data_IF_013727620347
#
_entry.id   IF_013727620347
#
_cell.length_a   1.000
_cell.length_b   1.000
_cell.length_c   1.000
_cell.angle_alpha   90.00
_cell.angle_beta   90.00
_cell.angle_gamma   90.00
#
_symmetry.space_group_name_H-M   'P 1'
#
loop_
_entity.id
_entity.type
_entity.pdbx_description
1 polymer ?
#
# COMPACT_ATOMS: atom_id res chain seq x y z
N UNK A 1 21.92 6.87 -9.24
CA UNK A 1 20.90 6.65 -10.62
C UNK A 1 20.51 5.30 -10.49
N UNK A 2 19.24 4.79 -10.52
CA UNK A 2 18.43 3.65 -10.74
C UNK A 2 19.33 3.11 -11.80
N UNK A 3 19.91 1.63 -12.07
CA UNK A 3 20.10 1.54 -13.44
C UNK A 3 19.10 0.79 -14.07
N UNK A 4 18.91 0.42 -15.13
CA UNK A 4 18.12 0.33 -16.38
C UNK A 4 17.64 -1.18 -15.63
N UNK A 5 18.14 -1.83 -15.22
CA UNK A 5 17.79 -3.17 -14.06
C UNK A 5 16.89 -3.03 -13.22
N UNK A 6 17.51 -1.90 -12.12
CA UNK A 6 16.90 -2.04 -11.38
C UNK A 6 15.23 -1.23 -11.29
N UNK A 7 14.92 -0.44 -12.55
CA UNK A 7 13.60 0.01 -12.74
C UNK A 7 12.84 -1.45 -13.04
N UNK A 8 13.38 -2.36 -14.46
CA UNK A 8 12.75 -3.43 -14.57
C UNK A 8 12.57 -4.80 -13.42
N UNK A 9 12.90 -4.68 -12.42
CA UNK A 9 12.86 -4.96 -11.00
C UNK A 9 11.79 -4.87 -10.07
N UNK A 10 11.98 -3.83 -10.43
CA UNK A 10 10.93 -2.44 -9.45
C UNK A 10 9.07 -2.54 -9.75
N UNK A 11 9.19 -2.16 -11.12
CA UNK A 11 8.12 -1.80 -11.76
C UNK A 11 6.99 -2.67 -12.22
N UNK A 12 7.54 -4.14 -12.22
CA UNK A 12 6.18 -5.31 -12.39
C UNK A 12 5.94 -5.60 -10.71
N UNK A 13 7.28 -5.48 -9.72
CA UNK A 13 6.78 -5.42 -8.08
C UNK A 13 5.70 -4.40 -7.69
N UNK A 14 6.11 -2.96 -8.41
CA UNK A 14 5.11 -2.14 -7.59
C UNK A 14 3.83 -2.24 -8.37
N UNK A 15 3.76 -2.86 -9.69
CA UNK A 15 2.34 -3.18 -10.10
C UNK A 15 1.88 -3.68 -9.38
N UNK A 16 2.16 -5.10 -8.99
CA UNK A 16 1.62 -6.32 -8.14
C UNK A 16 0.75 -5.54 -6.63
N UNK A 17 2.17 -4.45 -6.12
CA UNK A 17 1.71 -4.14 -4.96
C UNK A 17 0.73 -3.17 -5.08
N UNK A 18 0.43 -2.57 -5.87
CA UNK A 18 -0.55 -1.92 -6.35
C UNK A 18 -1.91 -2.18 -6.45
N UNK A 19 -2.06 -3.22 -7.77
CA UNK A 19 -2.81 -3.70 -7.64
C UNK A 19 -3.97 -4.60 -6.61
N UNK A 20 -2.91 -5.50 -6.00
CA UNK A 20 -3.30 -6.33 -5.12
C UNK A 20 -3.65 -5.33 -3.65
N UNK A 21 -3.72 -4.31 -3.67
CA UNK A 21 -3.68 -3.26 -2.47
C UNK A 21 -5.20 -2.73 -2.60
N UNK A 22 -5.37 -2.12 -3.85
CA UNK A 22 -6.72 -1.57 -4.72
C UNK A 22 -7.87 -2.41 -5.07
N UNK A 23 -7.40 -3.85 -5.56
CA UNK A 23 -7.95 -4.50 -5.46
C UNK A 23 -9.31 -5.33 -4.50
N UNK A 24 -8.29 -5.44 -2.97
CA UNK A 24 -8.76 -6.01 -1.90
C UNK A 24 -9.73 -5.10 -1.44
N UNK A 25 -9.09 -3.88 -1.49
CA UNK A 25 -10.42 -2.42 -1.04
C UNK A 25 -11.58 -2.28 -1.57
N UNK A 26 -11.64 -2.82 -3.46
CA UNK A 26 -12.67 -2.77 -3.74
C UNK A 26 -13.71 -3.79 -3.22
N UNK A 27 -12.65 -4.97 -3.23
CA UNK A 27 -13.55 -6.79 -2.83
C UNK A 27 -13.99 -6.94 -1.76
N UNK A 28 -13.74 -6.19 -0.70
CA UNK A 28 -14.05 -5.99 1.02
C UNK A 28 -15.00 -5.06 0.34
N UNK A 29 -15.43 -3.68 -0.01
CA UNK A 29 -16.15 -2.74 -0.12
C UNK A 29 -17.30 -3.83 -0.52
N UNK A 30 -17.51 -4.22 -1.74
CA UNK A 30 -18.24 -5.04 -2.47
C UNK A 30 -18.93 -5.61 -1.55
N UNK A 31 -17.75 -6.80 -0.97
CA UNK A 31 -18.57 -7.82 0.08
C UNK A 31 -19.18 -7.18 1.59
N UNK A 32 -19.20 -6.40 1.55
CA UNK A 32 -20.01 -5.46 2.45
C UNK A 32 -21.08 -4.57 1.99
N UNK A 33 -21.40 -4.69 0.86
CA UNK A 33 -22.43 -4.38 0.21
C UNK A 33 -22.62 -3.00 -0.63
N UNK A 34 -21.17 -2.48 -1.06
CA UNK A 34 -21.12 -1.03 -1.42
C UNK A 34 -20.62 -1.82 -3.28
N UNK A 35 -21.86 -1.63 -3.90
CA UNK A 35 -21.58 -1.80 -5.94
C UNK A 35 -20.73 -0.75 -6.24
N UNK A 36 -20.25 0.32 -5.23
CA UNK A 36 -19.60 1.47 -6.60
C UNK A 36 -18.21 1.16 -6.62
N UNK A 37 -17.60 0.01 -6.39
CA UNK A 37 -16.08 -0.62 -7.14
C UNK A 37 -16.31 -1.43 -8.09
N UNK A 38 -17.52 -2.26 -7.89
CA UNK A 38 -17.77 -3.29 -9.73
C UNK A 38 -18.20 -1.91 -10.51
N UNK A 39 -19.07 -1.28 -9.83
CA UNK A 39 -19.94 -0.41 -11.13
C UNK A 39 -18.76 0.07 -11.81
N UNK A 40 -17.66 0.96 -11.03
CA UNK A 40 -16.78 1.30 -11.56
C UNK A 40 -15.07 0.79 -12.12
N UNK A 41 -15.76 -0.42 -12.33
CA UNK A 41 -14.87 -1.71 -13.09
C UNK A 41 -13.64 -1.43 -12.62
N UNK A 42 -13.43 -1.09 -11.15
CA UNK A 42 -11.96 -1.13 -10.14
C UNK A 42 -12.03 -2.04 -9.49
N UNK A 43 -12.68 -4.16 -9.50
CA UNK A 43 -12.56 -4.71 -9.17
C UNK A 43 -11.99 -5.88 -10.40
N UNK A 44 -10.61 -5.46 -10.44
CA UNK A 44 -9.82 -6.13 -11.47
C UNK A 44 -8.71 -6.25 -11.09
N UNK A 45 -7.80 -7.14 -11.61
CA UNK A 45 -6.65 -7.57 -11.46
C UNK A 45 -5.41 -6.57 -12.38
N UNK A 46 -6.10 -5.79 -13.76
CA UNK A 46 -5.63 -5.35 -14.38
C UNK A 46 -4.96 -4.13 -13.91
N UNK A 47 -3.33 -3.94 -14.04
CA UNK A 47 -2.71 -2.92 -12.97
C UNK A 47 -3.00 -1.49 -13.64
N UNK A 48 -3.48 -1.32 -15.18
CA UNK A 48 -3.51 -0.36 -15.52
C UNK A 48 -4.96 0.32 -15.67
N UNK A 49 -5.83 -0.02 -14.43
CA UNK A 49 -7.00 0.46 -14.13
C UNK A 49 -6.78 1.17 -12.99
N UNK A 50 -5.91 0.77 -12.32
CA UNK A 50 -5.26 1.31 -11.17
C UNK A 50 -4.20 2.60 -11.14
N UNK A 51 -3.36 2.44 -12.20
CA UNK A 51 -2.60 3.60 -12.26
C UNK A 51 -3.64 5.04 -12.76
N UNK A 52 -2.85 6.50 -11.79
CA UNK A 52 -3.02 7.82 -12.12
C UNK A 52 -2.52 8.54 -12.77
N UNK A 53 -2.57 8.79 -14.03
CA UNK A 53 -1.42 9.66 -14.73
C UNK A 53 -0.41 10.58 -14.28
N UNK A 54 -1.18 11.23 -13.44
CA UNK A 54 -0.56 12.54 -12.50
C UNK A 54 0.62 11.99 -11.59
N UNK A 55 0.19 10.75 -10.80
CA UNK A 55 0.50 10.37 -9.68
C UNK A 55 2.10 9.16 -10.46
N UNK A 56 1.50 8.62 -11.68
CA UNK A 56 2.61 7.87 -12.22
C UNK A 56 3.81 8.65 -13.01
N UNK A 57 3.14 10.43 -13.14
CA UNK A 57 3.98 10.77 -14.13
C UNK A 57 5.64 11.61 -12.34
N UNK A 58 4.28 11.59 -11.84
CA UNK A 58 4.90 12.35 -10.16
C UNK A 58 6.57 10.96 -9.53
N UNK A 59 5.82 10.01 -10.04
CA UNK A 59 7.39 9.03 -9.76
C UNK A 59 8.18 9.04 -10.31
N UNK A 60 8.51 9.65 -11.56
CA UNK A 60 9.28 9.53 -12.85
C UNK A 60 10.08 11.30 -12.05
N UNK A 61 9.29 12.10 -11.53
CA UNK A 61 9.95 13.62 -11.84
C UNK A 61 10.57 13.57 -9.71
N UNK A 62 9.48 13.24 -9.53
CA UNK A 62 9.85 13.45 -7.82
C UNK A 62 10.01 11.86 -6.81
N UNK A 63 10.41 11.05 -7.50
CA UNK A 63 10.28 9.67 -7.00
C UNK A 63 8.82 9.47 -6.22
N UNK A 64 8.78 10.01 -6.08
CA UNK A 64 6.83 9.95 -5.07
C UNK A 64 5.76 10.22 -6.17
N UNK A 65 4.90 9.02 -5.87
CA UNK A 65 3.63 8.99 -6.59
C UNK A 65 2.55 8.08 -6.16
N UNK A 66 1.25 8.13 -6.61
CA UNK A 66 0.34 7.38 -5.93
C UNK A 66 -0.69 6.79 -7.03
N UNK A 67 -1.31 5.80 -6.34
CA UNK A 67 -2.25 5.03 -7.46
C UNK A 67 -3.46 5.79 -6.83
N UNK A 68 -4.25 5.52 -8.53
CA UNK A 68 -5.76 5.80 -8.64
C UNK A 68 -6.87 5.08 -7.72
N UNK A 69 -7.29 5.86 -6.63
CA UNK A 69 -7.97 5.35 -5.45
C UNK A 69 -9.52 4.49 -6.30
N UNK A 70 -9.09 3.41 -5.37
CA UNK A 70 -10.64 2.58 -5.66
C UNK A 70 -12.25 3.54 -4.63
N UNK A 71 -13.69 3.89 -5.48
CA UNK A 71 -13.95 4.51 -4.87
C UNK A 71 -14.63 3.79 -3.89
N UNK A 72 -15.32 4.57 -2.78
CA UNK A 72 -16.19 3.31 -1.94
C UNK A 72 -17.06 4.34 -1.32
N UNK A 73 -18.50 3.90 -1.03
CA UNK A 73 -19.06 5.00 -0.41
C UNK A 73 -19.85 4.32 0.64
N UNK A 74 -19.51 4.93 1.79
CA UNK A 74 -20.00 4.27 3.39
C UNK A 74 -21.46 4.20 3.23
N UNK A 75 -22.14 4.87 2.75
CA UNK A 75 -23.59 5.15 2.52
C UNK A 75 -24.31 3.32 2.16
N UNK A 76 -23.81 2.64 1.57
CA UNK A 76 -24.09 1.38 1.54
C UNK A 76 -23.97 0.56 2.18
N UNK A 77 -22.78 1.10 3.44
CA UNK A 77 -22.63 0.20 4.74
C UNK A 77 -23.73 -0.23 5.70
N UNK A 78 -23.58 -1.16 6.32
CA UNK A 78 -24.71 -1.22 7.40
C UNK A 78 -24.21 -0.87 8.24
N UNK A 79 -22.67 -1.00 8.87
CA UNK A 79 -22.21 0.19 9.93
C UNK A 79 -20.77 0.37 9.26
N UNK A 80 -21.17 2.33 9.13
CA UNK A 80 -20.21 2.81 8.11
C UNK A 80 -18.55 2.93 8.63
N UNK A 81 -19.13 2.43 10.30
CA UNK A 81 -17.63 2.71 11.21
C UNK A 81 -16.65 1.32 11.23
N UNK A 82 -17.73 0.37 10.92
CA UNK A 82 -16.87 -0.92 11.52
C UNK A 82 -16.47 -1.11 9.89
N UNK A 83 -17.15 -1.25 8.81
CA UNK A 83 -17.29 -1.25 7.84
C UNK A 83 -15.68 -0.50 6.75
N UNK A 84 -16.19 0.40 6.87
CA UNK A 84 -14.44 1.79 7.13
C UNK A 84 -13.59 1.25 7.19
N UNK A 85 -13.33 0.42 8.14
CA UNK A 85 -11.84 0.02 8.97
C UNK A 85 -11.45 -0.97 8.33
N UNK A 86 -12.81 -2.50 8.01
CA UNK A 86 -12.50 -3.18 7.34
C UNK A 86 -11.74 -2.97 5.75
N UNK A 87 -12.44 -2.18 5.27
CA UNK A 87 -11.98 -1.93 3.77
C UNK A 87 -10.66 -1.03 3.91
N UNK A 88 -10.22 -0.28 5.32
CA UNK A 88 -9.38 0.64 5.10
C UNK A 88 -8.05 -0.53 5.13
N UNK A 89 -8.47 -1.91 6.22
CA UNK A 89 -7.33 -2.56 6.55
C UNK A 89 -6.94 -3.99 5.56
N UNK A 90 -8.09 -3.99 4.45
CA UNK A 90 -7.58 -4.90 3.31
C UNK A 90 -6.69 -4.42 2.52
N UNK A 91 -6.11 -3.91 1.80
CA UNK A 91 -4.99 -3.20 1.46
C UNK A 91 -3.98 -3.55 2.06
N UNK A 92 -3.29 -3.05 3.07
CA UNK A 92 -2.05 -3.76 3.76
C UNK A 92 -2.21 -4.87 4.09
N UNK A 93 -3.17 -5.51 4.50
CA UNK A 93 -3.66 -6.86 4.64
C UNK A 93 -2.94 -7.82 3.52
N UNK A 94 -3.83 -7.81 2.73
CA UNK A 94 -3.66 -8.09 1.30
C UNK A 94 -1.74 -7.54 0.92
N UNK A 95 -1.61 -7.03 1.10
CA UNK A 95 0.25 -6.67 0.61
C UNK A 95 0.91 -7.53 1.48
N UNK A 96 0.71 -7.53 2.89
CA UNK A 96 1.29 -8.43 3.58
C UNK A 96 1.08 -10.05 3.37
N UNK A 97 0.31 -10.47 3.07
CA UNK A 97 -0.22 -11.77 2.50
C UNK A 97 0.61 -12.10 1.15
N UNK A 98 0.54 -11.14 0.28
CA UNK A 98 1.16 -11.25 -1.24
C UNK A 98 2.77 -11.20 -0.50
N UNK A 99 3.66 -10.68 0.27
CA UNK A 99 4.81 -10.32 0.39
C UNK A 99 5.34 -11.81 0.92
N UNK A 100 4.22 -12.36 2.37
CA UNK A 100 4.69 -13.91 2.91
C UNK A 100 4.73 -14.84 1.45
N UNK A 101 3.80 -14.63 0.77
CA UNK A 101 3.43 -16.14 -0.49
C UNK A 101 4.94 -15.83 -1.15
N UNK A 102 5.26 -14.72 -1.73
CA UNK A 102 6.26 -14.32 -2.68
C UNK A 102 7.71 -14.36 -1.80
N UNK A 103 7.37 -14.58 -0.44
CA UNK A 103 8.86 -14.83 0.51
C UNK A 103 8.88 -16.38 0.62
N UNK A 104 7.72 -16.92 0.58
CA UNK A 104 7.76 -18.16 0.70
C UNK A 104 8.19 -19.74 -0.18
N UNK A 105 8.07 -18.49 -1.44
CA UNK A 105 8.88 -19.20 -2.70
C UNK A 105 9.98 -18.77 -2.88
N UNK A 106 10.82 -17.92 -2.45
CA UNK A 106 12.16 -17.20 -2.45
C UNK A 106 12.76 -18.46 -1.56
N UNK A 107 11.90 -18.71 0.36
CA UNK A 107 12.63 -19.58 0.66
C UNK A 107 12.79 -21.08 0.43
N UNK A 108 11.76 -21.41 -0.36
CA UNK A 108 11.89 -23.00 -0.72
C UNK A 108 12.72 -23.32 -2.09
N UNK A 109 13.50 -22.31 -2.43
CA UNK A 109 14.73 -21.90 -3.31
C UNK A 109 14.22 -22.26 -4.35
N UNK A 110 13.21 -22.37 -5.06
CA UNK A 110 11.62 -22.78 -6.30
C UNK A 110 12.67 -22.04 -7.19
N UNK A 111 13.04 -20.65 -6.88
CA UNK A 111 14.22 -19.78 -8.21
C UNK A 111 14.94 -19.41 -8.25
N UNK A 112 15.78 -20.17 -7.12
CA UNK A 112 17.55 -20.33 -7.31
C UNK A 112 18.21 -20.13 -8.28
N UNK A 113 18.27 -21.11 -9.39
CA UNK A 113 18.55 -20.95 -10.88
C UNK A 113 18.49 -19.69 -11.67
N UNK A 114 17.29 -19.16 -11.31
CA UNK A 114 16.54 -17.72 -12.52
C UNK A 114 16.84 -16.64 -11.44
N UNK A 115 18.31 -15.59 -11.77
CA UNK A 115 18.60 -14.65 -11.13
C UNK A 115 17.74 -13.67 -10.97
N UNK A 116 17.34 -13.38 -12.23
CA UNK A 116 16.23 -11.95 -12.28
C UNK A 116 14.96 -12.12 -11.43
N UNK A 117 14.33 -13.12 -12.11
CA UNK A 117 13.18 -13.74 -11.49
C UNK A 117 13.38 -13.76 -10.16
N UNK A 118 14.11 -14.30 -9.19
CA UNK A 118 14.37 -14.06 -7.90
C UNK A 118 14.85 -12.18 -7.33
N UNK A 119 15.73 -11.77 -8.23
CA UNK A 119 15.63 -10.29 -7.87
C UNK A 119 13.71 -9.93 -7.45
N UNK A 120 13.28 -9.94 -9.19
CA UNK A 120 11.63 -9.44 -9.14
C UNK A 120 10.80 -9.77 -7.55
N UNK A 121 11.16 -11.26 -7.50
CA UNK A 121 10.36 -11.72 -5.98
C UNK A 121 10.70 -10.79 -4.91
N UNK A 122 11.89 -10.89 -4.78
CA UNK A 122 12.79 -9.87 -3.62
C UNK A 122 11.91 -8.65 -3.49
N UNK A 123 11.91 -7.69 -4.69
CA UNK A 123 11.34 -6.39 -5.08
C UNK A 123 9.69 -6.97 -4.74
N UNK A 124 9.00 -7.91 -5.05
CA UNK A 124 7.91 -7.66 -4.51
C UNK A 124 7.72 -7.77 -3.23
N UNK A 125 8.11 -8.34 -2.40
CA UNK A 125 8.23 -8.83 -0.76
C UNK A 125 8.48 -7.45 -0.21
N UNK A 126 9.70 -6.76 -0.63
CA UNK A 126 10.13 -5.36 -0.56
C UNK A 126 8.72 -4.37 -0.25
N UNK A 127 8.32 -4.44 -1.53
CA UNK A 127 7.89 -2.76 -1.76
C UNK A 127 6.35 -3.80 -1.33
N UNK A 128 5.91 -4.71 -1.51
CA UNK A 128 4.64 -5.00 -0.59
C UNK A 128 4.56 -4.96 0.69
N UNK A 129 5.68 -5.39 1.56
CA UNK A 129 5.93 -5.01 3.22
C UNK A 129 5.84 -3.28 2.97
N UNK A 130 6.79 -2.74 2.33
CA UNK A 130 7.22 -1.15 2.35
C UNK A 130 5.44 -0.51 2.63
N UNK A 131 4.50 -0.99 1.33
CA UNK A 131 3.55 -0.05 1.30
C UNK A 131 1.94 -0.18 1.96
N UNK A 132 2.81 -1.88 2.81
CA UNK A 132 1.64 -1.97 3.75
C UNK A 132 1.50 -1.32 5.13
N UNK A 133 3.14 -1.33 5.38
CA UNK A 133 3.28 -0.21 6.68
C UNK A 133 3.74 1.11 6.45
N UNK A 134 3.72 1.71 5.05
CA UNK A 134 3.40 2.89 4.62
C UNK A 134 1.71 3.43 5.41
N UNK A 135 0.56 2.67 4.21
CA UNK A 135 -0.31 2.85 4.79
C UNK A 135 -1.26 2.55 5.68
N UNK A 136 -0.50 2.10 6.88
CA UNK A 136 -0.75 1.87 8.14
C UNK A 136 -0.40 3.38 8.96
N UNK A 137 0.25 4.23 8.58
CA UNK A 137 0.25 5.30 9.15
C UNK A 137 -0.84 5.96 9.15
N UNK A 138 -1.78 6.36 10.72
CA UNK A 138 -2.49 6.99 10.57
C UNK A 138 -2.86 8.62 10.55
N UNK A 139 -2.79 8.97 8.82
CA UNK A 139 -2.61 9.99 8.37
C UNK A 139 -3.34 10.05 7.37
N UNK A 140 -4.24 10.57 6.88
CA UNK A 140 -5.11 10.76 5.90
C UNK A 140 -3.90 11.26 4.34
N UNK A 141 -4.15 11.08 3.37
CA UNK A 141 -5.13 9.89 3.04
C UNK A 141 -4.95 8.09 2.93
N UNK A 142 -3.61 8.38 3.30
CA UNK A 142 -3.46 6.86 4.25
C UNK A 142 -4.50 5.40 4.47
N UNK A 143 -4.60 4.69 4.16
CA UNK A 143 -5.41 3.95 5.01
C UNK A 143 -5.71 3.61 6.61
N UNK A 144 -4.35 4.06 7.01
CA UNK A 144 -4.30 4.17 8.55
C UNK A 144 -4.96 4.77 9.43
N UNK A 145 -5.60 6.07 8.58
CA UNK A 145 -6.28 7.02 8.77
C UNK A 145 -8.04 6.75 8.90
N UNK A 146 -8.30 5.02 8.43
CA UNK A 146 -10.19 5.06 8.62
C UNK A 146 -9.86 3.95 9.77
N UNK A 147 -8.33 3.14 10.24
CA UNK A 147 -8.48 2.72 11.46
C UNK A 147 -8.87 3.61 13.02
N UNK A 148 -7.73 4.81 12.62
CA UNK A 148 -8.00 5.94 13.87
C UNK A 148 -8.91 6.28 13.56
N UNK A 149 -9.71 6.12 12.45
CA UNK A 149 -11.14 6.99 13.00
C UNK A 149 -12.43 5.85 13.21
N UNK A 150 -11.94 4.94 13.53
CA UNK A 150 -12.66 3.69 14.06
C UNK A 150 -12.43 3.71 15.46
N UNK A 151 -11.64 4.09 15.93
CA UNK A 151 -11.21 4.23 17.60
C UNK A 151 -11.95 5.39 17.96
N UNK A 152 -11.96 6.33 17.01
CA UNK A 152 -12.04 7.79 17.85
C UNK A 152 -13.40 7.59 18.29
N UNK A 153 -13.49 8.59 19.23
CA UNK A 153 -14.43 9.27 20.19
C UNK A 153 -15.39 9.96 19.26
N UNK A 154 -17.16 10.29 19.12
CA UNK A 154 -17.41 11.27 18.52
C UNK A 154 -16.81 12.50 19.03
N UNK A 155 -16.76 13.31 19.85
CA UNK A 155 -16.01 14.34 20.35
C UNK A 155 -14.59 14.80 19.47
N UNK A 156 -13.90 13.74 18.87
CA UNK A 156 -13.11 13.77 18.19
C UNK A 156 -13.34 14.34 16.82
N UNK A 157 -14.34 14.37 16.18
CA UNK A 157 -14.81 15.05 15.08
C UNK A 157 -14.40 15.89 14.49
N UNK A 158 -14.10 17.09 15.35
CA UNK A 158 -13.65 18.49 14.88
C UNK A 158 -12.22 18.24 14.53
N UNK A 159 -11.05 17.47 15.18
CA UNK A 159 -9.64 16.96 14.77
C UNK A 159 -9.81 16.05 13.76
N UNK A 160 -10.46 15.24 13.50
CA UNK A 160 -10.75 14.39 12.44
C UNK A 160 -10.73 14.90 11.10
N UNK A 161 -12.12 16.20 10.73
CA UNK A 161 -12.46 16.67 10.08
C UNK A 161 -11.26 17.75 9.41
N UNK A 162 -10.07 18.04 10.77
CA UNK A 162 -8.76 18.90 10.11
C UNK A 162 -7.80 18.48 9.34
N UNK A 163 -7.59 16.98 10.12
CA UNK A 163 -6.61 15.91 9.51
C UNK A 163 -6.53 15.58 8.43
N UNK A 164 -8.06 15.53 7.91
CA UNK A 164 -8.97 15.19 6.46
C UNK A 164 -8.99 16.21 5.75
N UNK A 165 -9.12 17.29 5.92
CA UNK A 165 -8.48 18.72 5.00
C UNK A 165 -7.04 18.58 4.85
N UNK A 166 -6.10 18.58 5.69
CA UNK A 166 -4.36 19.25 5.65
C UNK A 166 -4.30 17.53 5.54
N UNK A 167 -4.26 16.63 5.71
CA UNK A 167 -3.67 15.08 6.08
C UNK A 167 -2.65 14.93 5.03
N UNK A 168 -3.18 15.56 3.65
CA UNK A 168 -2.17 14.95 2.23
C UNK A 168 -0.97 16.22 2.12
N UNK A 169 -1.42 17.32 3.00
CA UNK A 169 -0.59 18.55 3.11
C UNK A 169 0.71 18.24 3.85
N UNK A 170 0.32 17.83 5.14
CA UNK A 170 0.96 17.43 6.00
C UNK A 170 1.74 16.20 5.91
N UNK A 171 1.30 15.25 5.24
CA UNK A 171 2.19 13.85 4.90
C UNK A 171 3.19 14.10 3.92
N UNK A 172 2.78 15.01 2.46
CA UNK A 172 3.70 16.18 1.50
C UNK A 172 4.63 16.94 1.93
N UNK A 173 4.59 17.42 3.05
CA UNK A 173 5.47 18.55 4.03
C UNK A 173 6.43 17.29 4.56
N UNK A 174 6.04 16.81 5.40
CA UNK A 174 6.78 15.15 5.79
C UNK A 174 7.77 14.19 5.07
N UNK A 175 6.81 14.15 3.82
CA UNK A 175 7.92 13.56 3.23
C UNK A 175 9.06 14.47 2.29
N UNK A 176 8.93 15.54 2.36
CA UNK A 176 9.45 16.85 1.63
C UNK A 176 10.48 17.25 2.46
N UNK A 177 10.48 17.51 4.00
CA UNK A 177 10.88 17.98 4.99
C UNK A 177 11.67 17.33 5.81
N UNK A 178 11.33 16.16 5.97
CA UNK A 178 11.79 15.06 6.74
C UNK A 178 12.17 14.40 5.90
N UNK A 179 12.90 14.19 5.08
CA UNK A 179 13.65 12.62 4.72
C UNK A 179 14.02 11.50 4.92
N UNK A 180 14.98 12.01 5.99
CA UNK A 180 15.39 11.31 6.87
C UNK A 180 14.43 10.85 8.07
N UNK A 181 13.19 11.58 8.29
CA UNK A 181 12.17 10.38 9.36
C UNK A 181 11.83 9.37 9.13
N UNK A 182 11.23 9.23 7.24
CA UNK A 182 10.94 8.20 6.99
C UNK A 182 11.70 6.99 7.35
N UNK A 183 13.52 6.98 6.83
CA UNK A 183 14.13 6.14 6.87
C UNK A 183 14.19 5.61 8.39
N UNK A 184 14.59 7.01 9.27
CA UNK A 184 14.17 6.36 10.61
C UNK A 184 13.31 5.89 11.69
N UNK A 185 11.74 5.70 10.68
CA UNK A 185 10.69 5.09 11.36
C UNK A 185 10.63 3.99 11.29
N UNK A 186 10.14 4.26 9.47
CA UNK A 186 10.15 2.89 8.82
C UNK A 186 10.86 2.15 8.34
N UNK A 187 12.06 2.23 8.33
CA UNK A 187 13.56 1.03 7.50
C UNK A 187 13.71 0.17 9.05
N UNK A 188 13.37 0.68 10.29
CA UNK A 188 13.59 -0.93 11.59
C UNK A 188 12.37 -1.73 11.58
N UNK A 189 11.42 -0.99 11.25
CA UNK A 189 9.98 -1.93 10.72
C UNK A 189 10.25 -2.96 10.04
N UNK A 190 10.58 -2.30 8.65
CA UNK A 190 10.89 -2.89 7.57
C UNK A 190 11.81 -4.06 7.92
N UNK A 191 12.66 -3.56 8.35
CA UNK A 191 14.20 -4.31 7.96
C UNK A 191 13.48 -6.11 9.16
N UNK A 192 13.06 -5.60 10.16
CA UNK A 192 12.45 -6.59 10.85
C UNK A 192 11.58 -7.54 10.60
N UNK A 193 10.56 -6.84 9.72
CA UNK A 193 9.48 -7.93 8.69
C UNK A 193 10.32 -8.44 7.73
N UNK A 194 11.31 -7.88 7.07
CA UNK A 194 12.22 -8.38 6.09
C UNK A 194 13.12 -9.70 6.63
N UNK A 195 13.53 -9.54 7.73
CA UNK A 195 14.26 -10.47 8.31
C UNK A 195 13.41 -11.72 9.06
N UNK A 196 12.41 -11.49 9.10
CA UNK A 196 10.96 -12.58 9.65
C UNK A 196 10.82 -12.90 8.13
N UNK A 197 10.33 -12.86 7.28
CA UNK A 197 10.36 -13.02 6.21
C UNK A 197 11.29 -14.09 5.36
N UNK A 198 12.84 -13.50 5.19
CA UNK A 198 13.36 -13.81 4.44
C UNK A 198 14.87 -13.73 5.27
N UNK A 199 15.34 -14.67 6.16
CA UNK A 199 16.00 -14.54 7.14
C UNK A 199 17.48 -15.16 6.60
N UNK A 200 18.69 -14.00 6.70
CA UNK A 200 19.99 -14.23 6.19
C UNK A 200 20.19 -13.82 5.17
N UNK A 201 19.22 -13.08 4.13
CA UNK A 201 19.69 -12.11 3.33
C UNK A 201 19.70 -10.87 3.54
N UNK A 202 20.79 -10.71 2.79
CA UNK A 202 21.19 -8.83 2.97
C UNK A 202 20.56 -8.47 1.41
N UNK A 203 19.22 -7.51 2.14
CA UNK A 203 18.54 -6.95 1.53
C UNK A 203 18.81 -5.24 1.05
N UNK A 204 19.94 -4.64 1.59
CA UNK A 204 21.01 -3.61 1.44
C UNK A 204 22.07 -3.52 0.37
#
# INVERSE_FOLDING_TARGET
MSSFLDLLLVLPAMLIAITVHEFSHGMVADALGDPTPRQSGRLSLNPLVHLDLLGSLMIIIAHFGWAKPVPVNARYFKDPKRDMLLVGVAGPVANFVTAFVFALVLRLGLLSSIGIISGIFLYVVMINVALAIFNLIPIPPLDGSHILKAFLPASAQPAVRWLEQYGFLILFLILIAFRGVFSIVLAPILNLIMNLLLPGSQWM
#
